data_IF_261461348001
#
_entry.id   IF_261461348001
#
_cell.length_a   1.000
_cell.length_b   1.000
_cell.length_c   1.000
_cell.angle_alpha   90.00
_cell.angle_beta   90.00
_cell.angle_gamma   90.00
#
_symmetry.space_group_name_H-M   'P 1'
#
loop_
_entity.id
_entity.type
_entity.pdbx_description
1 polymer ?
#
# COMPACT_ATOMS: atom_id res chain seq x y z
N UNK A 1 -11.69 -7.49 -12.77
CA UNK A 1 -11.99 -6.64 -11.71
C UNK A 1 -13.74 -6.78 -11.29
N UNK A 2 -13.66 -7.92 -9.80
CA UNK A 2 -15.50 -7.68 -10.09
C UNK A 2 -15.58 -6.13 -9.09
N UNK A 3 -16.80 -5.46 -9.25
CA UNK A 3 -17.54 -4.95 -8.05
C UNK A 3 -16.94 -4.73 -6.33
N UNK A 4 -17.12 -6.02 -6.72
CA UNK A 4 -17.22 -6.14 -4.83
C UNK A 4 -15.71 -7.02 -4.29
N UNK A 5 -14.75 -7.06 -5.37
CA UNK A 5 -13.28 -7.56 -5.12
C UNK A 5 -12.58 -5.74 -4.82
N UNK A 6 -13.18 -4.92 -5.67
CA UNK A 6 -12.79 -3.16 -5.72
C UNK A 6 -13.27 -2.79 -4.53
N UNK A 7 -14.43 -3.33 -3.84
CA UNK A 7 -14.76 -2.59 -2.47
C UNK A 7 -14.03 -3.19 -1.27
N UNK A 8 -13.86 -4.32 -1.49
CA UNK A 8 -13.23 -5.42 -0.56
C UNK A 8 -11.90 -4.28 -0.10
N UNK A 9 -11.09 -4.41 -1.46
CA UNK A 9 -9.72 -4.21 -1.33
C UNK A 9 -9.52 -2.62 -0.82
N UNK A 10 -10.33 -1.92 -1.38
CA UNK A 10 -10.93 -0.51 -1.17
C UNK A 10 -10.87 0.10 0.70
N UNK A 11 -11.73 -1.30 1.01
CA UNK A 11 -12.09 -1.37 2.85
C UNK A 11 -10.96 -1.95 3.57
N UNK A 12 -9.97 -2.64 2.70
CA UNK A 12 -8.75 -3.07 3.54
C UNK A 12 -7.53 -2.17 3.51
N UNK A 13 -7.77 -1.49 2.20
CA UNK A 13 -6.70 -0.07 2.33
C UNK A 13 -6.37 0.95 3.85
N UNK A 14 -5.39 0.75 4.28
CA UNK A 14 -5.41 1.88 5.54
C UNK A 14 -5.78 3.43 5.18
N UNK A 15 -5.38 4.13 6.51
CA UNK A 15 -5.38 5.40 6.20
C UNK A 15 -4.02 5.87 5.14
N UNK A 16 -4.09 6.87 5.06
CA UNK A 16 -2.92 7.43 4.51
C UNK A 16 -1.62 7.65 5.43
N UNK A 17 -1.70 8.22 6.53
CA UNK A 17 -0.69 8.20 7.75
C UNK A 17 -0.32 7.00 8.16
N UNK A 18 -1.76 6.14 8.30
CA UNK A 18 -1.46 4.50 8.22
C UNK A 18 -0.23 3.56 7.39
N UNK A 19 -0.56 4.61 6.12
CA UNK A 19 0.36 3.38 5.00
C UNK A 19 1.51 3.71 5.20
N UNK A 20 1.62 5.42 5.73
CA UNK A 20 2.92 5.87 5.10
C UNK A 20 3.92 5.23 6.84
N UNK A 21 3.29 5.11 7.64
CA UNK A 21 3.93 4.24 9.02
C UNK A 21 4.16 2.83 9.22
N UNK A 22 2.99 1.88 8.31
CA UNK A 22 3.83 0.76 8.02
C UNK A 22 4.91 0.62 6.95
N UNK A 23 5.20 1.63 6.05
CA UNK A 23 6.24 1.33 5.41
C UNK A 23 7.24 1.70 6.00
N UNK A 24 7.28 2.90 6.98
CA UNK A 24 8.69 3.49 7.86
C UNK A 24 8.77 2.38 8.61
N UNK A 25 7.99 1.69 9.36
CA UNK A 25 7.96 0.80 10.34
C UNK A 25 8.89 -0.53 9.36
N UNK A 26 8.76 -0.43 8.12
CA UNK A 26 9.27 -1.56 7.82
C UNK A 26 10.66 -1.32 7.10
N UNK A 27 11.30 0.02 7.12
CA UNK A 27 12.36 0.26 6.86
C UNK A 27 12.55 0.07 5.40
N UNK A 28 11.43 0.27 4.37
CA UNK A 28 11.20 0.52 2.61
C UNK A 28 10.65 1.89 2.45
N UNK A 29 11.47 2.18 1.42
CA UNK A 29 11.05 3.88 0.46
C UNK A 29 10.10 3.65 0.14
N UNK A 30 9.57 4.77 -0.55
CA UNK A 30 8.52 5.05 -1.27
C UNK A 30 9.11 4.22 -2.67
N UNK A 31 9.88 4.89 -3.08
CA UNK A 31 10.59 4.08 -4.36
C UNK A 31 9.91 2.63 -4.38
N UNK A 32 10.92 1.85 -3.43
CA UNK A 32 10.66 0.61 -3.25
C UNK A 32 9.01 -0.25 -3.12
N UNK A 33 7.93 0.95 -2.80
CA UNK A 33 6.53 0.41 -2.72
C UNK A 33 6.34 0.82 -4.09
N UNK A 34 7.11 1.67 -5.22
CA UNK A 34 6.40 1.94 -6.18
C UNK A 34 6.60 0.87 -7.32
N UNK A 35 7.93 0.69 -7.26
CA UNK A 35 8.53 -0.58 -7.90
C UNK A 35 7.46 -2.08 -7.57
N UNK A 36 7.22 -2.37 -6.54
CA UNK A 36 6.85 -3.11 -6.39
C UNK A 36 5.25 -3.07 -7.18
N UNK A 37 4.67 -2.13 -6.82
CA UNK A 37 3.14 -2.13 -7.40
C UNK A 37 3.47 -1.79 -8.70
N UNK A 38 4.21 -1.16 -9.61
CA UNK A 38 4.55 -0.92 -11.07
C UNK A 38 3.65 0.55 -11.25
N UNK A 39 4.28 1.93 -10.17
CA UNK A 39 3.93 3.02 -10.73
C UNK A 39 5.06 3.93 -9.73
N UNK A 40 5.21 4.79 -10.71
CA UNK A 40 5.92 6.07 -10.10
C UNK A 40 6.36 6.13 -8.84
N UNK A 41 7.16 6.71 -7.88
CA UNK A 41 7.57 7.29 -6.88
C UNK A 41 6.56 8.07 -6.33
N UNK A 42 6.37 9.06 -7.15
CA UNK A 42 5.31 10.14 -6.78
C UNK A 42 4.16 9.57 -6.47
N UNK A 43 3.90 9.08 -7.30
CA UNK A 43 2.22 7.99 -7.21
C UNK A 43 2.10 7.76 -5.71
N UNK A 44 3.12 6.92 -5.26
CA UNK A 44 3.14 6.38 -3.58
C UNK A 44 3.09 7.97 -3.02
N UNK A 45 3.94 9.11 -3.29
CA UNK A 45 3.89 10.12 -2.75
C UNK A 45 2.11 10.72 -1.99
N UNK A 46 1.99 10.78 -3.24
CA UNK A 46 0.59 10.94 -3.39
C UNK A 46 -0.57 10.40 -2.68
N UNK A 47 0.04 9.26 -2.64
CA UNK A 47 -1.39 7.85 -1.87
C UNK A 47 -0.91 8.46 -0.36
N UNK A 48 0.44 8.49 -0.05
CA UNK A 48 0.53 8.72 1.24
C UNK A 48 0.30 9.81 1.83
N UNK A 49 -0.11 11.04 1.34
CA UNK A 49 -0.48 12.50 1.30
C UNK A 49 -1.91 12.53 1.50
N UNK A 50 -2.17 11.62 0.86
CA UNK A 50 -4.27 11.45 0.65
C UNK A 50 -4.36 12.55 -0.65
N UNK A 51 -3.17 13.04 -1.33
CA UNK A 51 -3.49 13.82 -2.38
C UNK A 51 -4.28 13.15 -3.52
N UNK A 52 -4.02 11.98 -3.87
CA UNK A 52 -4.51 11.11 -4.81
C UNK A 52 -4.57 9.64 -4.44
N UNK A 53 -5.77 8.78 -5.05
CA UNK A 53 -6.47 7.17 -4.64
C UNK A 53 -5.97 6.88 -5.14
N UNK A 54 -5.41 5.16 -5.21
CA UNK A 54 -5.61 4.09 -5.68
C UNK A 54 -6.28 4.13 -6.10
N UNK A 55 -6.02 2.96 -7.43
CA UNK A 55 -7.51 2.13 -8.22
C UNK A 55 -7.06 1.45 -9.43
N UNK A 56 -8.30 0.70 -9.30
CA UNK A 56 -8.04 -0.64 -9.97
C UNK A 56 -7.21 -1.40 -10.20
N UNK A 57 -6.06 -2.37 -10.71
CA UNK A 57 -4.93 -2.90 -10.65
C UNK A 57 -4.06 -2.59 -9.54
N UNK A 58 -3.96 -1.15 -9.42
CA UNK A 58 -2.99 -0.71 -8.48
C UNK A 58 -3.30 -0.47 -7.48
N UNK A 59 -4.27 -0.49 -7.07
CA UNK A 59 -5.25 -0.37 -5.70
C UNK A 59 -4.87 -2.24 -4.74
N UNK A 60 -4.94 -3.04 -5.58
CA UNK A 60 -5.42 -4.63 -5.50
C UNK A 60 -3.81 -4.75 -4.63
N UNK A 61 -2.48 -4.49 -5.86
CA UNK A 61 -1.06 -4.55 -5.56
C UNK A 61 -0.65 -3.81 -4.30
N UNK A 62 -1.03 -2.39 -4.20
CA UNK A 62 -0.89 -1.44 -3.12
C UNK A 62 -1.25 -2.02 -1.46
N UNK A 63 -2.45 -2.27 -1.91
CA UNK A 63 -2.86 -3.61 -0.99
C UNK A 63 -2.59 -4.63 0.08
N UNK A 64 -2.37 -5.58 -1.50
CA UNK A 64 -1.12 -6.70 -1.12
C UNK A 64 0.01 -6.24 -0.58
N UNK A 65 1.11 -5.18 -1.06
CA UNK A 65 2.31 -4.61 -0.46
C UNK A 65 2.24 -4.57 0.77
N UNK A 66 1.31 -3.90 1.27
CA UNK A 66 0.85 -3.13 2.65
C UNK A 66 1.21 -4.15 3.39
N UNK A 67 -0.66 -4.90 3.25
CA UNK A 67 -0.31 -6.76 3.91
C UNK A 67 0.52 -7.07 4.04
N UNK A 68 1.55 -7.13 3.27
CA UNK A 68 2.66 -8.14 3.05
C UNK A 68 3.64 -7.36 3.80
N UNK A 69 3.85 -6.21 4.01
CA UNK A 69 4.83 -5.62 4.96
C UNK A 69 4.36 -5.37 6.21
N UNK A 70 3.19 -5.22 6.70
CA UNK A 70 2.45 -5.85 8.22
C UNK A 70 2.60 -7.24 8.56
N UNK A 71 2.84 -8.32 7.95
CA UNK A 71 2.60 -9.47 8.24
C UNK A 71 4.09 -9.73 8.62
N UNK A 72 5.17 -9.19 7.39
CA UNK A 72 6.71 -9.31 7.92
C UNK A 72 7.16 -8.49 9.54
N UNK A 73 6.91 -7.53 9.58
CA UNK A 73 6.97 -7.17 10.81
C UNK A 73 6.43 -7.65 11.79
N UNK A 74 4.88 -8.76 11.91
CA UNK A 74 4.25 -9.29 12.65
C UNK A 74 5.40 -10.26 12.92
N UNK A 75 5.36 -11.24 11.93
CA UNK A 75 6.06 -12.26 11.75
C UNK A 75 7.24 -13.14 11.99
N UNK A 76 8.10 -11.77 11.40
CA UNK A 76 9.62 -11.64 12.06
C UNK A 76 9.67 -11.84 13.47
N UNK A 77 8.72 -11.55 14.27
CA UNK A 77 9.29 -11.67 15.22
C UNK A 77 9.66 -13.20 16.28
N UNK A 78 9.18 -14.22 15.07
CA UNK A 78 9.44 -15.47 15.65
C UNK A 78 10.69 -15.95 15.42
#
# INVERSE_FOLDING_TARGET
MSLLNDVRARGALPTPALRRAIREAAGVSQGQIAREVGVHRMTVCRWESGTSKPTGPHLHAYVAVLRDLQDAASGGAR
#
